data_IF_395938825048
#
_entry.id   IF_395938825048
#
_cell.length_a   1.000
_cell.length_b   1.000
_cell.length_c   1.000
_cell.angle_alpha   90.00
_cell.angle_beta   90.00
_cell.angle_gamma   90.00
#
_symmetry.space_group_name_H-M   'P 1'
#
loop_
_entity.id
_entity.type
_entity.pdbx_description
1 polymer ?
#
# COMPACT_ATOMS: atom_id res chain seq x y z
N UNK A 1 -10.80 13.92 39.21
CA UNK A 1 -10.55 14.33 38.17
C UNK A 1 -9.53 14.25 37.56
N UNK A 2 -9.03 13.13 36.62
CA UNK A 2 -8.35 12.62 35.91
C UNK A 2 -7.68 13.30 34.81
N UNK A 3 -6.64 14.02 34.35
CA UNK A 3 -6.47 14.32 33.29
C UNK A 3 -6.31 13.20 32.33
N UNK A 4 -6.82 12.99 31.37
CA UNK A 4 -6.38 12.28 29.92
C UNK A 4 -5.54 12.68 29.25
N UNK A 5 -4.23 12.66 29.27
CA UNK A 5 -2.45 13.21 28.45
C UNK A 5 -3.46 12.48 27.18
N UNK A 6 -4.13 13.42 25.92
CA UNK A 6 -4.14 12.83 24.97
C UNK A 6 -3.04 11.98 24.07
N UNK A 7 -2.37 10.94 24.05
CA UNK A 7 -1.18 10.77 23.52
C UNK A 7 -1.12 11.82 22.14
N UNK A 8 -1.07 12.69 21.31
CA UNK A 8 -0.27 12.79 20.20
C UNK A 8 -0.02 11.08 19.21
N UNK A 9 -0.69 11.30 18.21
CA UNK A 9 -0.67 10.38 17.26
C UNK A 9 0.92 10.28 17.00
N UNK A 10 1.95 9.44 17.09
CA UNK A 10 2.60 8.83 17.27
C UNK A 10 3.68 9.51 15.43
N UNK A 11 3.70 10.57 14.84
CA UNK A 11 3.95 11.37 13.78
C UNK A 11 6.08 11.30 14.14
N UNK A 12 6.68 9.97 14.14
CA UNK A 12 7.96 9.85 14.52
C UNK A 12 8.95 8.73 14.01
N UNK A 13 7.89 8.34 12.36
CA UNK A 13 8.58 7.83 11.72
C UNK A 13 8.88 7.65 10.52
N UNK A 14 9.17 9.37 10.57
CA UNK A 14 9.59 9.47 8.91
C UNK A 14 10.63 9.31 7.84
N UNK A 15 10.63 8.11 7.95
CA UNK A 15 11.29 7.47 6.53
C UNK A 15 10.12 7.92 5.30
N UNK A 16 10.10 8.90 4.38
CA UNK A 16 9.31 9.67 3.37
C UNK A 16 9.61 8.02 2.50
N UNK A 17 7.93 8.25 2.58
CA UNK A 17 7.04 6.82 2.18
C UNK A 17 7.07 7.49 0.46
N UNK A 18 7.29 8.99 0.27
CA UNK A 18 7.16 9.79 -0.90
C UNK A 18 8.48 9.71 -1.45
N UNK A 19 9.95 9.01 -1.08
CA UNK A 19 10.81 8.63 -1.92
C UNK A 19 11.32 7.78 -3.04
N UNK A 20 10.66 8.66 -4.11
CA UNK A 20 10.98 7.35 -5.49
C UNK A 20 11.81 6.83 -5.75
N UNK A 21 13.38 7.43 -4.95
CA UNK A 21 14.09 6.54 -5.18
C UNK A 21 14.75 5.26 -4.23
N UNK A 22 13.74 4.76 -3.74
CA UNK A 22 13.52 3.32 -3.15
C UNK A 22 12.25 2.61 -3.31
N UNK A 23 12.55 1.61 -3.84
CA UNK A 23 11.86 0.44 -3.90
C UNK A 23 10.18 0.54 -3.06
N UNK A 24 10.61 0.44 -1.79
CA UNK A 24 9.50 0.89 -0.81
C UNK A 24 8.19 2.04 -1.29
N UNK A 25 9.40 3.17 -1.79
CA UNK A 25 8.58 4.88 -1.76
C UNK A 25 7.82 4.60 -3.46
N UNK A 26 8.52 3.95 -4.30
CA UNK A 26 8.01 3.49 -5.44
C UNK A 26 6.77 2.57 -5.52
N UNK A 27 7.04 1.49 -5.21
CA UNK A 27 5.43 0.87 -4.19
C UNK A 27 4.80 1.66 -3.94
N UNK A 28 4.94 2.49 -2.94
CA UNK A 28 3.88 3.21 -1.84
C UNK A 28 3.20 4.55 -3.52
N UNK A 29 3.83 5.07 -3.86
CA UNK A 29 3.66 5.58 -4.95
C UNK A 29 2.69 5.15 -5.84
N UNK A 30 2.91 4.22 -6.46
CA UNK A 30 2.01 3.31 -7.02
C UNK A 30 0.85 3.30 -6.90
N UNK A 31 0.83 2.42 -5.75
CA UNK A 31 -0.52 2.03 -5.02
C UNK A 31 -1.49 3.26 -4.54
N UNK A 32 -0.67 4.35 -3.67
CA UNK A 32 -1.82 5.22 -3.40
C UNK A 32 -2.27 6.18 -4.44
N UNK A 33 -1.60 6.22 -5.58
CA UNK A 33 -2.34 6.89 -6.84
C UNK A 33 -3.23 5.96 -7.53
N UNK A 34 -3.64 4.35 -7.33
CA UNK A 34 -4.25 3.71 -8.13
C UNK A 34 -5.59 3.74 -7.42
N UNK A 35 -6.58 4.22 -9.02
CA UNK A 35 -8.10 3.68 -8.75
C UNK A 35 -8.68 2.61 -8.81
N UNK A 36 -7.62 1.95 -9.22
CA UNK A 36 -8.42 -0.04 -9.20
C UNK A 36 -6.92 -0.72 -8.69
N UNK A 37 -7.78 -2.13 -8.96
CA UNK A 37 -7.21 -3.00 -7.82
C UNK A 37 -5.94 -3.43 -8.92
N UNK A 38 -4.36 -3.47 -8.44
CA UNK A 38 -3.58 -3.73 -9.09
C UNK A 38 -2.88 -5.45 -9.08
N UNK A 39 -2.66 -6.15 -10.13
CA UNK A 39 -1.37 -7.12 -10.15
C UNK A 39 -0.03 -6.80 -10.07
N UNK A 40 0.53 -7.51 -9.22
CA UNK A 40 2.04 -7.86 -9.23
C UNK A 40 2.60 -7.26 -10.28
N UNK A 41 2.17 -7.42 -11.90
CA UNK A 41 2.97 -7.46 -12.83
C UNK A 41 2.29 -6.16 -13.07
N UNK A 42 1.08 -5.50 -12.67
CA UNK A 42 1.14 -3.92 -13.25
C UNK A 42 1.72 -2.98 -12.61
N UNK A 43 1.93 -3.27 -11.05
CA UNK A 43 2.35 -2.61 -10.25
C UNK A 43 3.95 -2.60 -10.96
N UNK A 44 4.80 -3.58 -11.40
CA UNK A 44 5.85 -2.93 -11.92
C UNK A 44 6.21 -2.47 -12.89
N UNK A 45 5.04 -2.84 -13.77
CA UNK A 45 4.81 -2.30 -15.19
C UNK A 45 4.68 -0.19 -14.76
N UNK A 46 3.52 0.16 -13.81
CA UNK A 46 3.89 1.25 -13.44
C UNK A 46 4.93 1.81 -12.92
N UNK A 47 5.49 1.11 -11.72
CA UNK A 47 7.01 1.49 -11.52
C UNK A 47 7.60 2.14 -12.91
N UNK A 48 8.02 0.89 -13.61
CA UNK A 48 8.81 1.10 -14.72
C UNK A 48 8.43 2.39 -15.63
N UNK A 49 7.22 2.82 -16.28
CA UNK A 49 6.87 4.06 -16.45
C UNK A 49 7.04 4.74 -15.89
N UNK A 50 6.52 5.13 -14.69
CA UNK A 50 6.85 6.12 -13.94
C UNK A 50 8.23 7.17 -13.51
N UNK A 51 8.73 5.89 -13.55
CA UNK A 51 10.49 5.79 -12.64
C UNK A 51 11.61 5.37 -13.07
N UNK A 52 11.20 4.86 -14.39
CA UNK A 52 12.46 3.78 -15.25
C UNK A 52 13.37 3.04 -14.36
N UNK A 53 12.49 2.33 -13.36
CA UNK A 53 13.32 1.13 -12.51
C UNK A 53 12.34 0.05 -12.25
N UNK A 54 13.13 -1.08 -13.07
CA UNK A 54 12.35 -2.79 -12.98
C UNK A 54 12.71 -3.05 -11.38
N UNK A 55 11.74 -2.91 -11.00
CA UNK A 55 11.49 -3.80 -9.50
C UNK A 55 10.83 -5.24 -9.87
N UNK A 56 11.15 -5.78 -9.30
CA UNK A 56 10.84 -7.45 -9.27
C UNK A 56 10.07 -7.58 -8.54
N UNK A 57 8.74 -8.49 -8.80
CA UNK A 57 7.26 -8.99 -8.11
C UNK A 57 7.67 -9.82 -6.76
N UNK A 58 8.89 -9.98 -6.56
CA UNK A 58 9.17 -10.54 -5.08
C UNK A 58 9.70 -9.49 -4.41
N UNK A 59 10.12 -8.58 -4.68
CA UNK A 59 11.14 -7.33 -4.01
C UNK A 59 9.17 -6.61 -3.46
N UNK A 60 8.48 -6.00 -4.55
CA UNK A 60 6.98 -6.25 -4.89
C UNK A 60 6.02 -6.47 -3.77
N UNK A 61 6.01 -7.49 -3.28
CA UNK A 61 5.58 -8.57 -2.45
C UNK A 61 5.87 -7.94 -1.09
N UNK A 62 7.45 -7.90 -0.57
CA UNK A 62 7.84 -7.96 0.23
C UNK A 62 7.52 -6.67 0.80
N UNK A 63 7.91 -5.85 0.05
CA UNK A 63 7.64 -3.93 0.24
C UNK A 63 5.95 -3.79 0.66
N UNK A 64 5.01 -4.71 -0.42
CA UNK A 64 3.64 -4.00 0.21
C UNK A 64 3.56 -4.53 1.57
N UNK A 65 3.76 -6.15 2.17
CA UNK A 65 4.30 -6.23 3.62
C UNK A 65 4.64 -5.58 4.52
N UNK A 66 6.05 -4.80 4.00
CA UNK A 66 6.52 -3.59 5.20
C UNK A 66 5.57 -2.44 5.10
N UNK A 67 5.03 -2.21 3.86
CA UNK A 67 4.08 -0.73 3.59
C UNK A 67 2.70 -1.25 4.86
N UNK A 68 2.46 -2.19 4.98
CA UNK A 68 1.10 -2.79 6.17
C UNK A 68 2.03 -2.90 7.54
N UNK A 69 3.28 -3.34 7.80
CA UNK A 69 3.64 -2.80 8.94
C UNK A 69 4.03 -1.44 9.26
N UNK A 70 4.02 -0.60 8.38
CA UNK A 70 4.17 0.94 8.47
C UNK A 70 2.83 1.59 8.85
N UNK A 71 1.55 1.23 8.98
CA UNK A 71 0.36 1.25 9.40
C UNK A 71 -0.64 1.61 7.83
N UNK A 72 0.21 1.40 6.74
CA UNK A 72 -0.67 1.63 5.65
C UNK A 72 -1.79 0.09 5.48
N UNK A 73 -2.62 0.87 5.20
CA UNK A 73 -4.08 0.04 4.79
C UNK A 73 -4.00 -0.46 3.32
N UNK A 74 -3.99 -1.71 3.24
CA UNK A 74 -3.31 -2.38 2.10
C UNK A 74 -4.34 -3.12 1.79
N UNK A 75 -5.11 -3.67 1.08
CA UNK A 75 -6.55 -4.91 0.72
C UNK A 75 -5.86 -5.74 -0.14
N UNK A 76 -5.71 -7.22 0.04
CA UNK A 76 -5.74 -7.69 -1.17
C UNK A 76 -6.48 -9.06 -1.27
N UNK A 77 -6.95 -9.33 -2.71
CA UNK A 77 -8.02 -10.34 -3.02
C UNK A 77 -7.68 -11.01 -3.81
N UNK A 78 -8.20 -12.34 -4.65
CA UNK A 78 -8.31 -13.26 -5.12
C UNK A 78 -9.04 -12.97 -6.81
N UNK A 79 -9.20 -12.80 -7.59
CA UNK A 79 -9.60 -12.47 -8.50
C UNK A 79 -9.66 -13.40 -9.51
N UNK A 80 -10.83 -14.07 -10.10
CA UNK A 80 -10.57 -14.98 -11.34
C UNK A 80 -9.99 -14.79 -12.70
N UNK A 81 -9.06 -15.30 -12.64
CA UNK A 81 -8.04 -15.61 -13.82
C UNK A 81 -8.36 -16.53 -14.52
N UNK A 82 -7.68 -16.27 -16.42
CA UNK A 82 -7.86 -17.15 -16.97
C UNK A 82 -7.38 -18.58 -16.53
N UNK A 83 -8.27 -19.81 -17.35
CA UNK A 83 -7.47 -21.08 -16.30
C UNK A 83 -7.41 -21.58 -15.23
N UNK A 84 -8.66 -21.00 -14.57
CA UNK A 84 -8.43 -20.97 -13.43
C UNK A 84 -7.39 -20.56 -12.64
N UNK A 85 -6.26 -19.94 -12.91
CA UNK A 85 -5.30 -19.14 -11.87
C UNK A 85 -6.11 -18.14 -11.54
N UNK A 86 -5.80 -17.47 -9.79
CA UNK A 86 -6.16 -17.10 -9.22
C UNK A 86 -4.82 -15.69 -8.63
N UNK A 87 -4.58 -14.86 -9.49
CA UNK A 87 -3.99 -13.34 -8.90
C UNK A 87 -4.32 -13.07 -8.28
N UNK A 88 -3.32 -12.55 -7.16
CA UNK A 88 -3.45 -11.72 -6.30
C UNK A 88 -3.36 -10.23 -6.80
N UNK A 89 -4.57 -9.52 -6.07
CA UNK A 89 -4.76 -7.89 -6.20
C UNK A 89 -4.40 -6.87 -5.45
N UNK A 90 -3.62 -5.78 -5.36
CA UNK A 90 -3.74 -5.13 -4.27
C UNK A 90 -4.15 -3.12 -4.50
N UNK A 91 -4.83 -3.36 -3.48
CA UNK A 91 -5.28 -1.52 -3.43
C UNK A 91 -4.87 -0.98 -2.10
N UNK A 92 -4.48 0.20 -2.22
CA UNK A 92 -3.86 0.79 -0.78
C UNK A 92 -6.01 1.47 -0.52
N UNK A 93 -6.37 1.24 0.31
CA UNK A 93 -7.11 1.58 1.07
C UNK A 93 -6.97 3.46 1.60
N UNK A 94 -7.08 4.49 1.24
CA UNK A 94 -6.76 5.68 1.17
C UNK A 94 -6.92 5.81 3.42
N UNK A 95 -5.97 6.73 3.85
CA UNK A 95 -6.35 7.35 4.82
C UNK A 95 -7.60 7.44 5.09
N UNK A 96 -8.64 6.37 5.20
CA UNK A 96 -10.02 6.93 5.23
C UNK A 96 -10.35 7.44 6.91
N UNK A 97 -9.85 8.22 7.61
CA UNK A 97 -10.59 8.74 8.69
C UNK A 97 -11.65 9.18 8.43
N UNK A 98 -12.94 7.80 8.59
CA UNK A 98 -14.30 7.71 8.73
C UNK A 98 -14.27 7.78 10.39
N UNK A 99 -14.70 8.55 11.43
CA UNK A 99 -15.38 8.05 12.26
C UNK A 99 -17.25 7.65 11.19
N UNK A 100 -17.42 6.14 12.10
CA UNK A 100 -18.38 6.03 11.22
C UNK A 100 -18.63 4.74 12.36
N UNK A 101 -18.97 4.58 13.26
CA UNK A 101 -19.36 3.86 13.65
C UNK A 101 -20.72 2.47 13.23
N UNK A 102 -20.71 1.02 14.22
CA UNK A 102 -21.88 0.44 13.85
C UNK A 102 -21.49 -0.96 13.27
N UNK A 103 -21.09 -1.86 14.59
CA UNK A 103 -21.38 -3.38 14.33
C UNK A 103 -23.23 -3.64 13.85
N UNK A 104 -23.57 -4.20 13.62
CA UNK A 104 -24.71 -4.66 13.46
C UNK A 104 -24.51 -6.22 13.16
#
# INVERSE_FOLDING_TARGET
>A
MGTVTAMAPRQGRGRRLDNPNSQLGRTYLVLRDAMYWLKLHEIGEAIYDRFGQQDSHAAISARIRELRRYGVTIASQESPGPGGTRPHEYRMLGDWGGNGGGAA
#
